data_IF_442891050293
#
_entry.id   IF_442891050293
#
_cell.length_a   1.000
_cell.length_b   1.000
_cell.length_c   1.000
_cell.angle_alpha   90.00
_cell.angle_beta   90.00
_cell.angle_gamma   90.00
#
_symmetry.space_group_name_H-M   'P 1'
#
loop_
_entity.id
_entity.type
_entity.pdbx_description
1 polymer ?
#
# COMPACT_ATOMS: atom_id res chain seq x y z
N UNK A 1 -5.94 -5.57 -0.17
CA UNK A 1 -5.51 -4.82 -0.33
C UNK A 1 -4.15 -3.94 0.55
N UNK A 2 -3.70 -4.56 0.31
CA UNK A 2 -2.05 -4.17 0.92
C UNK A 2 -0.76 -4.50 -0.20
N UNK A 3 -0.20 -3.26 -1.18
CA UNK A 3 0.72 -3.53 -1.88
C UNK A 3 2.63 -2.92 -2.30
N UNK A 4 3.33 -3.61 -2.35
CA UNK A 4 4.97 -3.79 -2.27
C UNK A 4 5.69 -4.96 -1.81
N UNK A 5 7.13 -4.85 -2.43
CA UNK A 5 8.06 -5.90 -1.85
C UNK A 5 9.18 -5.55 -1.94
N UNK A 6 10.11 -6.70 -1.56
CA UNK A 6 11.59 -6.92 -2.30
C UNK A 6 11.15 -7.49 -3.69
N UNK A 7 11.11 -6.85 -4.69
CA UNK A 7 10.85 -6.95 -6.05
C UNK A 7 9.27 -7.20 -6.33
N UNK A 8 8.57 -7.72 -5.18
CA UNK A 8 6.97 -8.10 -5.93
C UNK A 8 6.29 -8.71 -4.74
N UNK A 9 5.34 -8.72 -3.71
CA UNK A 9 4.67 -8.36 -2.78
C UNK A 9 3.72 -7.73 -2.21
N UNK A 10 2.84 -7.27 -1.51
CA UNK A 10 2.46 -6.37 -1.50
C UNK A 10 1.83 -5.88 0.13
N UNK A 11 1.93 -4.92 0.87
CA UNK A 11 1.39 -4.30 2.29
C UNK A 11 0.29 -2.88 2.45
N UNK A 12 -0.14 -2.08 3.32
CA UNK A 12 -1.15 -1.21 3.99
C UNK A 12 -1.37 -1.30 5.21
N UNK A 13 -2.16 -0.69 5.77
CA UNK A 13 -3.26 -0.14 6.97
C UNK A 13 -4.77 -0.41 6.63
N UNK A 14 -5.12 -1.33 7.71
CA UNK A 14 -6.65 -0.69 7.72
C UNK A 14 -7.00 -0.39 9.59
N UNK A 15 -7.00 1.31 9.44
CA UNK A 15 -7.35 1.64 10.68
C UNK A 15 -7.92 1.34 12.06
N UNK A 16 -7.72 1.66 12.98
CA UNK A 16 -8.90 1.57 14.16
C UNK A 16 -9.76 2.37 13.77
N UNK A 17 -11.61 1.40 14.34
CA UNK A 17 -12.63 2.19 14.66
C UNK A 17 -12.37 3.00 15.59
N UNK A 18 -12.13 4.02 15.91
CA UNK A 18 -13.05 4.83 16.72
C UNK A 18 -14.28 5.01 15.96
N UNK A 19 -15.49 5.32 17.18
CA UNK A 19 -16.95 5.35 16.71
C UNK A 19 -16.80 6.63 15.43
N UNK A 20 -15.69 7.88 15.24
CA UNK A 20 -15.95 8.21 14.33
C UNK A 20 -15.69 7.90 13.37
N UNK A 21 -14.71 6.54 12.96
CA UNK A 21 -13.70 6.66 11.42
C UNK A 21 -14.85 4.74 11.15
N UNK A 22 -15.67 4.94 11.66
CA UNK A 22 -16.22 3.74 11.33
C UNK A 22 -17.61 3.24 10.36
N UNK A 23 -17.78 4.55 9.77
CA UNK A 23 -18.27 4.69 8.40
C UNK A 23 -17.88 4.91 7.13
N UNK A 24 -16.24 5.10 7.30
CA UNK A 24 -14.84 5.62 6.10
C UNK A 24 -14.50 4.13 5.54
N UNK A 25 -15.38 3.09 5.24
CA UNK A 25 -14.47 2.18 4.85
C UNK A 25 -14.08 1.97 3.11
N UNK A 26 -13.35 2.01 2.59
CA UNK A 26 -13.22 1.01 1.11
C UNK A 26 -14.55 0.40 0.72
N UNK A 27 -15.47 0.42 -0.38
CA UNK A 27 -16.55 -0.10 -0.39
C UNK A 27 -16.26 -1.22 -0.90
N UNK A 28 -17.23 -2.35 -0.02
CA UNK A 28 -16.92 -3.78 -0.42
C UNK A 28 -16.73 -4.67 -1.82
N UNK A 29 -17.06 -3.78 -2.82
CA UNK A 29 -16.81 -3.77 -4.02
C UNK A 29 -15.21 -3.96 -4.63
N UNK A 30 -14.91 -2.93 -3.97
CA UNK A 30 -13.50 -1.91 -4.48
C UNK A 30 -12.38 -3.44 -2.77
N UNK A 31 -12.90 -3.85 -2.33
CA UNK A 31 -11.97 -4.69 -1.52
C UNK A 31 -12.05 -6.12 -2.34
N UNK A 32 -13.57 -6.15 -3.18
CA UNK A 32 -13.43 -7.46 -4.02
C UNK A 32 -12.87 -7.79 -5.20
N UNK A 33 -12.76 -6.73 -5.82
CA UNK A 33 -11.68 -6.43 -7.23
C UNK A 33 -10.46 -6.58 -6.56
N UNK A 34 -9.51 -5.92 -5.42
CA UNK A 34 -8.21 -5.85 -5.23
C UNK A 34 -8.04 -7.56 -4.37
N UNK A 35 -9.08 -8.25 -3.88
CA UNK A 35 -8.89 -9.80 -3.06
C UNK A 35 -8.86 -10.75 -4.83
N UNK A 36 -9.73 -10.24 -5.46
CA UNK A 36 -9.60 -11.26 -7.32
C UNK A 36 -8.37 -10.83 -7.75
N UNK A 37 -8.03 -9.50 -7.76
CA UNK A 37 -6.54 -9.41 -8.26
C UNK A 37 -5.24 -10.38 -7.53
N UNK A 38 -5.40 -10.26 -6.04
CA UNK A 38 -4.59 -10.71 -5.74
C UNK A 38 -4.34 -12.11 -5.50
N UNK A 39 -5.45 -13.13 -5.94
CA UNK A 39 -5.82 -14.13 -5.74
C UNK A 39 -5.05 -14.47 -7.57
N UNK A 40 -5.46 -13.78 -8.59
CA UNK A 40 -5.46 -13.93 -10.09
C UNK A 40 -3.52 -13.60 -10.34
N UNK A 41 -3.00 -12.74 -9.51
CA UNK A 41 -1.41 -12.26 -9.99
C UNK A 41 -0.12 -13.25 -9.33
N UNK A 42 -0.37 -13.71 -8.47
CA UNK A 42 0.39 -14.28 -7.78
C UNK A 42 1.73 -13.76 -7.52
N UNK A 43 1.18 -12.68 -7.14
CA UNK A 43 1.59 -11.68 -5.88
C UNK A 43 1.89 -12.18 -4.42
N UNK A 44 2.96 -12.53 -4.00
CA UNK A 44 2.88 -12.71 -2.10
C UNK A 44 2.17 -11.35 -1.35
N UNK A 45 1.69 -11.77 -0.40
CA UNK A 45 1.32 -10.63 0.21
C UNK A 45 1.00 -10.79 1.71
N UNK A 46 0.73 -9.37 2.43
CA UNK A 46 0.47 -9.19 3.70
C UNK A 46 -1.07 -9.03 3.36
N UNK A 47 -2.10 -9.19 4.27
CA UNK A 47 -3.12 -8.60 4.45
C UNK A 47 -3.80 -8.58 5.87
N UNK A 48 -3.51 -6.91 6.31
CA UNK A 48 -4.14 -6.79 7.39
C UNK A 48 -5.96 -6.54 7.31
N UNK A 49 -6.36 -7.09 7.85
CA UNK A 49 -8.46 -7.17 7.66
C UNK A 49 -9.10 -7.06 8.70
N UNK A 50 -9.19 -6.34 9.40
CA UNK A 50 -10.20 -6.73 10.71
C UNK A 50 -12.25 -7.24 10.44
N UNK A 51 -12.50 -6.02 9.88
CA UNK A 51 -14.08 -6.77 9.80
C UNK A 51 -14.65 -7.29 8.79
N UNK A 52 -13.77 -7.45 7.94
CA UNK A 52 -13.82 -7.67 6.64
C UNK A 52 -13.17 -9.50 6.36
N UNK A 53 -12.18 -9.35 7.15
CA UNK A 53 -11.27 -10.60 7.38
C UNK A 53 -12.31 -12.07 7.01
N UNK A 54 -13.07 -12.82 7.83
CA UNK A 54 -14.01 -13.73 7.48
C UNK A 54 -14.65 -13.82 5.88
N UNK A 55 -14.93 -12.92 5.29
CA UNK A 55 -15.34 -12.83 3.78
C UNK A 55 -13.88 -12.85 3.52
N UNK A 56 -13.57 -12.01 3.49
CA UNK A 56 -11.91 -12.21 2.21
C UNK A 56 -11.64 -13.40 2.51
N UNK A 57 -10.88 -14.15 4.01
CA UNK A 57 -10.05 -15.41 3.61
C UNK A 57 -11.04 -16.11 2.86
N UNK A 58 -12.57 -16.18 2.64
CA UNK A 58 -12.98 -17.19 1.59
C UNK A 58 -12.31 -17.04 0.49
N UNK A 59 -12.25 -15.71 -0.37
CA UNK A 59 -11.46 -15.37 -1.79
C UNK A 59 -10.38 -15.73 -1.85
N UNK A 60 -9.03 -15.16 -0.95
CA UNK A 60 -8.27 -15.10 -0.85
C UNK A 60 -7.93 -16.11 0.50
N UNK A 61 -7.82 -17.57 0.05
CA UNK A 61 -7.21 -18.52 0.92
C UNK A 61 -5.52 -18.07 1.02
N UNK A 62 -5.43 -18.32 2.21
CA UNK A 62 -4.12 -18.08 3.28
C UNK A 62 -3.01 -19.60 2.36
N UNK A 63 -1.67 -19.34 1.57
CA UNK A 63 -1.31 -20.50 1.34
C UNK A 63 0.49 -19.23 0.81
N UNK A 64 1.39 -20.32 0.35
CA UNK A 64 2.06 -20.06 -0.08
C UNK A 64 2.62 -18.42 -0.53
N UNK A 65 1.97 -17.79 -1.41
CA UNK A 65 1.72 -17.04 -2.36
C UNK A 65 0.84 -15.62 -1.23
N UNK A 66 0.22 -16.06 -0.13
CA UNK A 66 -0.10 -15.03 0.95
C UNK A 66 -0.50 -14.70 2.31
N UNK A 67 -0.46 -13.96 3.42
CA UNK A 67 -0.95 -14.14 4.59
C UNK A 67 -1.96 -12.87 4.98
N UNK A 68 -3.03 -13.17 5.45
CA UNK A 68 -4.37 -12.52 5.80
C UNK A 68 -4.63 -12.42 7.15
N UNK A 69 -4.55 -11.49 8.04
CA UNK A 69 -4.57 -10.93 9.25
C UNK A 69 -4.92 -10.33 10.01
N UNK A 70 -6.03 -10.34 11.10
CA UNK A 70 -6.72 -9.06 11.82
C UNK A 70 -5.88 -7.81 12.07
N UNK A 71 -4.19 -8.46 12.20
CA UNK A 71 -3.43 -6.94 12.94
C UNK A 71 -1.55 -7.53 12.39
N UNK A 72 -0.95 -6.54 12.46
CA UNK A 72 0.39 -6.92 12.37
C UNK A 72 1.35 -5.57 13.12
N UNK A 73 2.69 -5.72 13.59
CA UNK A 73 3.24 -4.49 13.41
C UNK A 73 3.23 -4.29 12.29
N UNK A 74 3.04 -2.76 12.14
CA UNK A 74 3.23 -2.53 10.79
C UNK A 74 4.57 -1.98 10.15
N UNK A 75 5.37 -0.99 11.46
CA UNK A 75 6.54 -0.54 11.42
C UNK A 75 7.59 -1.75 10.81
N UNK A 76 6.98 -2.78 11.90
CA UNK A 76 8.47 -3.97 11.42
C UNK A 76 7.89 -4.63 10.48
N UNK A 77 6.38 -5.00 9.18
CA UNK A 77 6.56 -5.36 8.53
C UNK A 77 7.35 -4.21 7.13
N UNK A 78 7.16 -3.17 7.38
CA UNK A 78 7.37 -1.75 6.21
C UNK A 78 9.08 -1.69 6.12
N UNK A 79 9.50 -2.31 7.66
CA UNK A 79 10.82 -1.86 7.22
C UNK A 79 11.77 -3.37 7.13
N UNK A 80 10.74 -4.45 7.01
CA UNK A 80 11.29 -5.30 6.54
C UNK A 80 11.93 -5.65 5.04
N UNK A 81 13.39 -5.85 4.56
CA UNK A 81 13.78 -5.98 3.14
C UNK A 81 12.83 -6.24 1.95
N UNK A 82 12.28 -6.94 2.71
CA UNK A 82 10.90 -8.26 1.62
C UNK A 82 9.83 -6.92 2.06
N UNK A 83 9.39 -5.58 1.65
CA UNK A 83 8.76 -4.82 1.49
C UNK A 83 9.45 -3.54 0.56
N UNK A 84 8.47 -3.23 -0.62
CA UNK A 84 9.22 -2.18 -1.62
C UNK A 84 7.72 -1.88 -2.36
N UNK A 85 6.91 -0.76 -1.43
CA UNK A 85 5.70 -0.50 -2.17
C UNK A 85 4.72 -0.30 -0.28
N UNK A 86 3.71 0.11 -0.53
CA UNK A 86 3.24 1.00 0.37
C UNK A 86 1.47 0.95 -0.03
N UNK A 87 0.96 0.14 -0.62
CA UNK A 87 -1.02 0.56 -0.98
C UNK A 87 -1.41 0.77 0.34
N UNK A 88 -1.61 2.87 0.19
CA UNK A 88 -2.42 2.83 0.82
C UNK A 88 -3.61 3.84 1.36
N UNK A 89 -4.55 3.71 2.41
CA UNK A 89 -5.66 4.76 2.09
C UNK A 89 -5.18 5.91 2.44
N UNK A 90 -4.18 6.47 2.68
CA UNK A 90 -3.70 7.74 3.31
C UNK A 90 -3.91 8.54 4.87
N UNK A 91 -4.48 7.73 5.46
CA UNK A 91 -4.24 7.49 7.10
C UNK A 91 -2.51 8.55 7.63
N UNK A 92 -2.90 9.40 8.56
CA UNK A 92 -1.63 9.97 8.37
C UNK A 92 -0.69 9.27 8.99
N UNK A 93 -1.01 8.28 10.18
CA UNK A 93 0.18 7.80 10.68
C UNK A 93 1.17 6.62 9.95
N UNK A 94 -0.32 5.75 9.42
CA UNK A 94 0.33 5.34 8.38
C UNK A 94 1.30 5.74 7.13
N UNK A 95 0.68 7.04 6.44
CA UNK A 95 1.49 8.05 5.66
C UNK A 95 3.25 7.73 6.48
N UNK A 96 3.34 8.14 8.04
CA UNK A 96 4.32 8.58 8.73
C UNK A 96 5.03 7.25 8.54
N UNK A 97 4.47 5.95 9.46
CA UNK A 97 5.37 4.51 9.03
C UNK A 97 6.09 4.24 7.62
N UNK A 98 5.47 5.08 6.56
CA UNK A 98 6.36 4.69 5.75
C UNK A 98 7.25 5.41 5.06
N UNK A 99 6.82 6.68 5.64
CA UNK A 99 8.11 7.46 5.46
C UNK A 99 9.37 7.04 6.73
N UNK A 100 9.20 6.69 7.18
CA UNK A 100 10.14 6.26 7.93
C UNK A 100 10.54 4.59 7.54
N UNK A 101 9.96 4.12 7.10
CA UNK A 101 10.89 2.88 6.26
C UNK A 101 11.54 3.01 5.00
N UNK A 102 10.99 4.26 4.04
CA UNK A 102 11.59 4.42 2.60
C UNK A 102 10.92 3.54 1.87
N UNK A 103 9.44 3.25 1.88
CA UNK A 103 8.95 2.43 1.31
C UNK A 103 8.05 3.38 0.14
N UNK A 104 8.28 3.11 -1.13
CA UNK A 104 7.22 3.59 -1.73
C UNK A 104 5.44 3.56 -1.67
N UNK A 105 5.18 4.23 -2.57
CA UNK A 105 3.92 4.44 -2.42
C UNK A 105 3.05 3.74 -3.25
N UNK A 106 1.58 2.92 -3.11
CA UNK A 106 0.17 3.37 -3.76
C UNK A 106 -0.88 3.92 -3.21
N UNK A 107 -1.15 5.01 -3.85
CA UNK A 107 -2.19 5.54 -2.79
C UNK A 107 -3.81 5.29 -3.38
N UNK A 108 -4.77 4.99 -2.64
CA UNK A 108 -5.95 5.06 -2.79
C UNK A 108 -6.72 5.17 -1.57
N UNK A 109 -6.59 6.94 -1.66
CA UNK A 109 -7.25 7.79 -0.76
C UNK A 109 -8.92 7.42 -0.85
N UNK A 110 -9.33 7.21 0.75
CA UNK A 110 -10.82 7.02 0.92
C UNK A 110 -11.24 8.20 0.93
N UNK A 111 -12.42 8.23 0.68
CA UNK A 111 -12.81 10.24 0.02
C UNK A 111 -13.31 10.56 1.41
N UNK A 112 -12.00 11.49 2.00
CA UNK A 112 -12.17 12.42 2.94
C UNK A 112 -10.94 13.46 2.53
N UNK A 113 -11.26 14.39 3.30
CA UNK A 113 -10.72 16.08 2.43
C UNK A 113 -8.88 15.39 2.94
N UNK A 114 -8.36 14.83 4.37
CA UNK A 114 -6.82 14.62 4.88
C UNK A 114 -6.48 13.79 3.93
N UNK A 115 -7.19 12.38 3.83
CA UNK A 115 -6.75 11.48 2.86
C UNK A 115 -6.06 11.83 1.67
N UNK A 116 -6.94 12.56 0.89
CA UNK A 116 -7.12 13.25 0.09
C UNK A 116 -5.46 14.33 -0.15
N UNK A 117 -5.59 14.79 0.56
CA UNK A 117 -4.51 16.04 0.73
C UNK A 117 -3.06 15.04 1.37
N UNK A 118 -3.19 13.92 2.03
CA UNK A 118 -1.82 12.85 1.80
C UNK A 118 -1.82 12.55 0.89
N UNK A 119 -2.78 12.06 -0.10
CA UNK A 119 -2.23 11.68 -1.26
C UNK A 119 -1.77 12.34 -1.95
N UNK A 120 -1.50 13.92 -2.20
CA UNK A 120 -0.83 14.86 -3.20
C UNK A 120 0.00 14.55 -2.18
N UNK A 121 0.63 15.12 -1.29
CA UNK A 121 2.05 15.13 -0.44
C UNK A 121 2.55 14.13 -0.68
N UNK A 122 2.06 12.81 -1.01
CA UNK A 122 2.89 11.44 -1.34
C UNK A 122 3.26 11.57 -2.52
N UNK A 123 2.74 12.19 -3.37
CA UNK A 123 2.79 11.91 -5.35
C UNK A 123 3.41 13.02 -5.62
N UNK A 124 2.86 14.08 -5.24
CA UNK A 124 2.68 15.40 -5.88
C UNK A 124 4.29 16.16 -5.54
N UNK A 125 4.28 16.04 -3.93
CA UNK A 125 5.28 16.55 -3.32
C UNK A 125 6.40 16.05 -3.12
N UNK A 126 6.88 14.97 -2.20
CA UNK A 126 7.46 13.81 -1.80
C UNK A 126 7.98 12.98 -3.45
N UNK A 127 7.27 12.54 -4.57
CA UNK A 127 6.90 11.99 -5.32
C UNK A 127 7.22 10.35 -5.25
N UNK A 128 7.34 10.15 -4.29
CA UNK A 128 7.43 8.80 -3.50
C UNK A 128 6.76 7.47 -3.40
N UNK A 129 5.20 7.79 -4.52
CA UNK A 129 4.23 7.21 -4.75
C UNK A 129 3.65 7.51 -6.37
N UNK A 130 2.49 6.66 -6.62
CA UNK A 130 1.59 6.84 -7.17
C UNK A 130 0.01 6.36 -6.58
N UNK A 131 -0.66 6.93 -7.59
CA UNK A 131 -2.40 7.24 -7.58
C UNK A 131 -3.19 6.01 -7.82
N UNK A 132 -3.70 5.18 -7.49
CA UNK A 132 -4.73 4.02 -7.90
C UNK A 132 -5.92 4.95 -8.44
N UNK A 133 -6.03 5.43 -9.88
CA UNK A 133 -7.11 5.99 -10.17
C UNK A 133 -8.23 5.19 -10.58
N UNK A 134 -9.36 5.08 -10.97
CA UNK A 134 -10.24 4.21 -11.63
C UNK A 134 -10.47 4.89 -13.53
N UNK A 135 -10.52 4.20 -13.94
CA UNK A 135 -10.45 4.76 -15.56
C UNK A 135 -11.54 6.20 -15.67
N UNK A 136 -12.73 6.67 -15.02
CA UNK A 136 -13.09 7.51 -14.95
C UNK A 136 -13.00 8.97 -14.08
N UNK A 137 -11.93 9.01 -13.30
CA UNK A 137 -11.49 9.79 -12.41
C UNK A 137 -12.36 10.02 -11.59
N UNK A 138 -13.43 8.99 -11.05
CA UNK A 138 -14.77 10.29 -10.24
C UNK A 138 -14.57 9.05 -9.02
N UNK A 139 -13.53 8.67 -8.67
CA UNK A 139 -13.73 7.58 -7.03
C UNK A 139 -14.79 6.40 -7.14
N UNK A 140 -15.02 5.75 -8.90
CA UNK A 140 -15.34 4.63 -9.22
C UNK A 140 -14.46 3.71 -8.48
N UNK A 141 -14.92 2.27 -8.58
CA UNK A 141 -14.74 0.96 -8.91
C UNK A 141 -13.39 1.02 -9.36
N UNK A 142 -12.03 0.47 -9.15
CA UNK A 142 -10.67 0.23 -10.09
C UNK A 142 -10.44 -1.11 -9.81
N UNK A 143 -10.94 -1.66 -11.13
CA UNK A 143 -11.24 -3.18 -11.72
C UNK A 143 -9.53 -3.51 -11.66
N UNK A 144 -9.96 -5.13 -11.15
CA UNK A 144 -8.58 -6.30 -11.22
C UNK A 144 -7.21 -5.49 -12.05
N UNK A 145 -7.72 -5.25 -12.83
CA UNK A 145 -6.83 -5.54 -14.53
C UNK A 145 -5.90 -4.42 -14.47
N UNK A 146 -6.67 -3.07 -14.22
CA UNK A 146 -6.26 -1.86 -13.44
C UNK A 146 -5.24 -2.11 -12.45
N UNK A 147 -5.73 -2.39 -11.65
CA UNK A 147 -4.62 -2.39 -10.37
C UNK A 147 -3.55 -3.44 -10.55
N UNK A 148 -3.68 -4.40 -11.36
CA UNK A 148 -2.31 -5.16 -12.11
C UNK A 148 -1.33 -4.74 -13.22
N UNK A 149 -2.42 -3.56 -13.92
CA UNK A 149 -1.33 -3.66 -14.56
C UNK A 149 -0.52 -2.47 -13.90
N UNK A 150 -1.12 -0.90 -12.98
CA UNK A 150 -0.44 -0.58 -12.34
C UNK A 150 0.74 -0.96 -11.50
N UNK A 151 0.40 -1.79 -10.54
CA UNK A 151 0.92 -2.65 -9.65
C UNK A 151 2.60 -3.56 -10.14
N UNK A 152 1.97 -3.97 -11.96
CA UNK A 152 3.10 -4.63 -12.05
C UNK A 152 4.17 -3.22 -12.84
N UNK A 153 3.78 -2.38 -13.13
CA UNK A 153 4.56 -1.17 -13.59
C UNK A 153 5.33 -0.90 -12.78
N UNK A 154 4.42 -0.77 -10.97
CA UNK A 154 4.86 -0.07 -10.03
C UNK A 154 6.23 -1.19 -9.30
N UNK A 155 6.06 -2.23 -9.37
CA UNK A 155 6.93 -3.58 -9.12
C UNK A 155 7.87 -3.67 -10.02
N UNK A 156 7.67 -3.13 -11.11
CA UNK A 156 9.18 -3.51 -12.03
C UNK A 156 10.52 -2.81 -11.85
N UNK A 157 11.50 -3.64 -11.20
CA UNK A 157 12.52 -3.19 -11.60
C UNK A 157 13.23 -2.32 -12.69
N UNK A 158 12.75 -2.53 -13.58
CA UNK A 158 13.44 -1.97 -14.78
C UNK A 158 12.62 -0.71 -15.26
N UNK A 159 11.64 -0.40 -15.05
CA UNK A 159 10.73 1.01 -15.08
C UNK A 159 11.71 2.08 -14.29
N UNK A 160 12.08 2.99 -15.26
CA UNK A 160 12.86 4.12 -14.89
C UNK A 160 12.05 5.08 -13.53
N UNK A 161 10.89 5.44 -13.81
CA UNK A 161 9.88 5.75 -13.03
C UNK A 161 9.96 5.50 -11.65
N UNK A 162 9.81 4.52 -11.33
CA UNK A 162 9.83 2.69 -10.30
C UNK A 162 10.75 2.97 -9.65
N UNK A 163 12.36 3.11 -10.62
CA UNK A 163 13.69 3.08 -9.77
C UNK A 163 13.99 4.49 -9.23
N UNK A 164 13.21 5.41 -9.64
CA UNK A 164 13.72 7.16 -9.63
C UNK A 164 12.83 7.61 -8.24
N UNK A 165 11.41 7.00 -8.08
CA UNK A 165 10.69 6.77 -6.91
C UNK A 165 11.14 6.43 -5.71
N UNK A 166 12.01 5.24 -6.04
CA UNK A 166 12.64 4.35 -4.87
C UNK A 166 14.04 5.22 -4.36
N UNK A 167 14.82 5.57 -5.27
CA UNK A 167 16.02 6.44 -5.12
C UNK A 167 15.17 7.56 -3.95
N UNK A 168 13.91 8.21 -4.80
CA UNK A 168 13.93 9.56 -3.83
C UNK A 168 13.50 8.93 -2.40
N UNK A 169 12.52 7.94 -2.07
CA UNK A 169 12.20 7.50 -0.88
C UNK A 169 13.36 6.89 0.08
N UNK A 170 14.63 6.30 -0.59
CA UNK A 170 15.89 5.99 0.42
C UNK A 170 16.44 7.46 0.80
N UNK A 171 16.15 8.28 -0.30
CA UNK A 171 17.18 9.71 -0.06
C UNK A 171 16.29 10.28 1.00
N UNK A 172 15.03 10.37 0.97
CA UNK A 172 14.07 11.27 1.53
C UNK A 172 14.61 10.87 3.37
N UNK A 173 14.61 9.12 3.42
CA UNK A 173 15.13 8.35 4.59
C UNK A 173 16.12 8.83 5.14
N UNK A 174 17.07 9.21 4.28
CA UNK A 174 18.55 9.27 4.47
C UNK A 174 18.54 10.47 5.59
N UNK A 175 18.20 11.47 4.43
CA UNK A 175 17.87 13.18 4.91
C UNK A 175 17.37 13.44 6.13
N UNK A 176 16.04 12.23 6.76
CA UNK A 176 15.24 12.69 7.85
C UNK A 176 16.24 11.50 9.25
N UNK A 177 17.28 10.74 8.78
CA UNK A 177 17.75 10.12 9.92
C UNK A 177 19.76 10.20 10.21
N UNK A 178 20.41 11.46 9.58
CA UNK A 178 21.43 11.93 9.17
C UNK A 178 22.25 10.66 9.37
N UNK A 179 22.09 9.50 9.68
CA UNK A 179 23.33 9.06 10.46
C UNK A 179 23.11 7.19 10.02
N UNK A 180 21.70 6.51 9.46
CA UNK A 180 21.15 5.50 9.58
C UNK A 180 21.18 4.51 8.33
N UNK A 181 22.17 4.94 7.23
CA UNK A 181 21.44 4.54 6.09
C UNK A 181 21.35 2.86 5.70
N UNK A 182 21.53 2.08 6.86
CA UNK A 182 21.74 0.85 6.80
C UNK A 182 20.76 0.20 7.86
N UNK A 183 20.33 0.44 9.07
CA UNK A 183 19.39 0.13 9.98
C UNK A 183 18.60 -0.13 10.06
N UNK A 184 17.56 0.24 9.05
CA UNK A 184 16.27 -0.16 9.00
C UNK A 184 15.68 -1.41 7.98
N UNK A 185 16.44 -2.05 6.97
CA UNK A 185 16.54 -2.95 6.53
C UNK A 185 17.62 -4.21 6.48
N UNK A 186 17.83 -4.51 7.63
CA UNK A 186 18.66 -5.45 8.29
C UNK A 186 17.96 -6.65 8.88
#
# INVERSE_FOLDING_TARGET
MLLGWTGRTVTRSSTSPSPATARYHTGRSQMDEIAAWLVQSGVKFVWVARADAPRLLKTCRSGDDGLMVPWCDQLGVLAHEAVGGFLTHCGWSSTQEGFFTGVTFLTYPIVLDQQEANSKLIVEDFKVGWRLEGPTGDGGVVKRDEIGGMVEKFMDGESGEAKEMRLIAEAELCASCGRCCRVVRC
#
